data_IF_088018451426
#
_entry.id   IF_088018451426
#
_cell.length_a   1.000
_cell.length_b   1.000
_cell.length_c   1.000
_cell.angle_alpha   90.00
_cell.angle_beta   90.00
_cell.angle_gamma   90.00
#
_symmetry.space_group_name_H-M   'P 1'
#
loop_
_entity.id
_entity.type
_entity.pdbx_description
1 polymer ?
#
# COMPACT_ATOMS: atom_id res chain seq x y z
N UNK A 1 13.82 3.87 -0.48
CA UNK A 1 14.56 2.24 -0.28
C UNK A 1 14.12 1.06 -0.79
N UNK A 2 14.76 0.19 -0.94
CA UNK A 2 14.57 -1.28 -1.85
C UNK A 2 14.92 -2.36 -0.81
N UNK A 3 13.96 -3.04 -0.94
CA UNK A 3 13.86 -4.49 -0.54
C UNK A 3 14.25 -5.72 -1.50
N UNK A 4 14.92 -6.38 -1.22
CA UNK A 4 14.67 -8.00 -2.17
C UNK A 4 14.87 -9.32 -1.19
N UNK A 5 13.71 -9.87 -1.49
CA UNK A 5 13.90 -11.70 -0.95
C UNK A 5 14.45 -12.60 -2.06
N UNK A 6 15.12 -13.05 -2.22
CA UNK A 6 15.24 -14.26 -3.34
C UNK A 6 14.71 -15.41 -2.89
N UNK A 7 14.15 -16.12 -4.45
CA UNK A 7 13.60 -17.21 -3.77
C UNK A 7 14.40 -17.97 -3.73
N UNK A 8 14.45 -19.15 -3.10
CA UNK A 8 14.83 -20.54 -2.64
C UNK A 8 15.66 -21.39 -3.84
N UNK A 9 14.77 -21.53 -4.75
CA UNK A 9 14.98 -22.17 -6.05
C UNK A 9 14.93 -21.32 -7.41
N UNK A 10 14.82 -21.82 -8.29
CA UNK A 10 14.86 -21.27 -9.54
C UNK A 10 13.87 -20.19 -9.87
N UNK A 11 13.97 -19.17 -10.31
CA UNK A 11 12.67 -18.34 -9.55
C UNK A 11 11.48 -18.62 -10.44
N UNK A 12 10.02 -18.94 -10.04
CA UNK A 12 9.06 -18.62 -11.11
C UNK A 12 8.44 -17.74 -11.45
N UNK A 13 8.75 -16.60 -11.10
CA UNK A 13 7.68 -15.70 -10.84
C UNK A 13 8.53 -14.10 -10.19
N UNK A 14 8.31 -12.88 -10.22
CA UNK A 14 8.44 -11.46 -9.68
C UNK A 14 7.06 -11.03 -8.47
N UNK A 15 7.36 -11.18 -7.76
CA UNK A 15 6.42 -10.33 -6.74
C UNK A 15 7.09 -8.90 -6.33
N UNK A 16 6.19 -7.54 -6.66
CA UNK A 16 6.23 -6.24 -5.94
C UNK A 16 5.09 -6.41 -4.83
N UNK A 17 5.85 -6.02 -3.93
CA UNK A 17 4.78 -5.04 -2.82
C UNK A 17 4.48 -3.64 -2.32
N UNK A 18 3.70 -3.06 -2.30
CA UNK A 18 3.22 -1.93 -2.10
C UNK A 18 2.46 -2.16 -1.21
N UNK A 19 2.90 -1.63 -0.02
CA UNK A 19 3.11 -1.35 1.55
C UNK A 19 2.02 -0.26 2.09
N UNK A 20 1.52 -0.39 3.11
CA UNK A 20 -0.08 0.85 3.77
C UNK A 20 0.61 2.32 4.30
N UNK A 21 -0.34 2.52 4.76
CA UNK A 21 -0.27 4.03 5.41
C UNK A 21 0.71 3.74 7.09
N UNK A 22 1.54 4.87 6.80
CA UNK A 22 2.20 4.84 8.30
C UNK A 22 2.76 3.72 8.70
N UNK A 23 3.23 2.65 7.64
CA UNK A 23 4.19 1.40 8.01
C UNK A 23 5.10 1.27 6.93
N UNK A 24 6.43 0.10 6.67
CA UNK A 24 6.95 0.15 5.61
C UNK A 24 7.54 -0.92 4.88
N UNK A 25 8.10 -1.39 4.04
CA UNK A 25 8.65 -2.52 3.18
C UNK A 25 8.78 -3.94 3.98
N UNK A 26 9.53 -3.63 5.18
CA UNK A 26 10.68 -4.45 6.21
C UNK A 26 9.66 -5.40 6.71
N UNK A 27 8.31 -5.06 7.24
CA UNK A 27 7.70 -5.59 7.49
C UNK A 27 6.67 -6.99 6.53
N UNK A 28 6.86 -6.69 5.41
CA UNK A 28 6.72 -7.66 4.69
C UNK A 28 7.53 -9.11 4.74
N UNK A 29 8.87 -9.17 5.44
CA UNK A 29 9.61 -10.26 5.37
C UNK A 29 8.91 -11.55 5.89
N UNK A 30 8.00 -11.72 6.32
CA UNK A 30 7.44 -13.13 6.58
C UNK A 30 6.40 -13.53 5.07
N UNK A 31 5.99 -12.84 4.55
CA UNK A 31 4.86 -13.01 3.59
C UNK A 31 6.28 -13.22 2.36
N UNK A 32 7.14 -12.59 2.41
CA UNK A 32 8.18 -12.51 1.44
C UNK A 32 8.92 -13.57 1.33
N UNK A 33 9.14 -14.36 2.52
CA UNK A 33 9.54 -15.21 2.78
C UNK A 33 9.05 -16.88 2.51
N UNK A 34 7.80 -16.91 2.44
CA UNK A 34 6.56 -17.79 1.96
C UNK A 34 6.49 -18.11 0.57
N UNK A 35 6.16 -17.05 0.33
CA UNK A 35 6.21 -16.18 -1.39
C UNK A 35 8.00 -16.98 -2.04
N UNK A 36 9.26 -17.04 -1.64
CA UNK A 36 10.01 -17.24 -1.76
C UNK A 36 10.49 -19.29 -1.77
N UNK A 37 9.40 -19.16 -0.92
CA UNK A 37 9.56 -21.12 -0.53
C UNK A 37 8.63 -21.37 -1.83
N UNK A 38 7.78 -20.46 -2.51
CA UNK A 38 6.77 -20.82 -3.43
C UNK A 38 7.47 -20.75 -4.76
N UNK A 39 8.85 -20.24 -4.71
CA UNK A 39 9.77 -19.66 -5.76
C UNK A 39 9.49 -18.33 -6.23
N UNK A 40 8.92 -17.62 -5.69
CA UNK A 40 8.86 -16.19 -5.97
C UNK A 40 10.40 -15.26 -5.45
N UNK A 41 10.62 -14.49 -6.57
CA UNK A 41 11.49 -13.63 -6.20
C UNK A 41 10.44 -11.89 -5.90
N UNK A 42 10.56 -11.42 -4.10
CA UNK A 42 9.96 -10.64 -3.59
C UNK A 42 10.38 -9.40 -4.00
N UNK A 43 10.64 -8.58 -4.04
CA UNK A 43 10.55 -6.75 -3.90
C UNK A 43 9.87 -6.12 -3.40
N UNK A 44 10.09 -4.76 -2.66
CA UNK A 44 9.14 -3.82 -2.13
C UNK A 44 10.28 -2.76 -2.08
N UNK A 45 9.53 -1.80 -2.03
CA UNK A 45 9.93 -0.15 -1.92
C UNK A 45 9.58 0.34 -0.56
N UNK A 46 9.96 1.08 0.04
CA UNK A 46 9.53 1.74 1.35
C UNK A 46 8.54 3.53 0.61
N UNK A 47 7.37 3.39 0.54
CA UNK A 47 6.92 4.63 0.02
C UNK A 47 7.38 5.82 0.27
N UNK A 48 7.68 7.05 -0.78
CA UNK A 48 7.71 8.27 -0.54
C UNK A 48 7.52 8.48 1.25
N UNK A 49 7.71 9.37 1.90
CA UNK A 49 7.32 9.95 3.67
C UNK A 49 7.34 8.21 4.66
N UNK A 50 7.42 7.11 4.02
CA UNK A 50 7.62 5.89 4.72
C UNK A 50 9.29 5.56 4.78
N UNK A 51 9.20 4.90 5.87
CA UNK A 51 10.30 3.56 6.50
C UNK A 51 11.81 4.47 5.94
N UNK A 52 12.78 3.62 5.38
CA UNK A 52 13.93 4.51 5.24
C UNK A 52 13.88 5.48 3.86
N UNK A 53 12.69 5.99 3.43
CA UNK A 53 12.49 6.58 2.19
C UNK A 53 11.80 8.32 2.84
N UNK A 54 11.91 8.24 4.21
CA UNK A 54 11.74 9.38 4.92
C UNK A 54 12.97 10.63 5.07
N UNK A 55 12.72 12.00 4.44
CA UNK A 55 13.26 12.60 4.12
C UNK A 55 12.89 13.64 4.67
N UNK A 56 12.30 13.99 5.30
CA UNK A 56 11.42 15.36 6.38
C UNK A 56 10.51 14.59 6.96
N UNK A 57 9.23 15.16 6.93
CA UNK A 57 8.34 14.27 7.89
C UNK A 57 7.91 13.28 7.24
N UNK A 58 7.58 12.69 8.17
CA UNK A 58 7.25 11.05 8.04
C UNK A 58 5.43 11.37 7.13
N UNK A 59 5.73 10.36 6.53
CA UNK A 59 4.11 10.57 5.80
C UNK A 59 4.04 11.74 4.61
N UNK A 60 4.61 12.55 4.34
CA UNK A 60 4.78 13.36 3.31
C UNK A 60 5.26 12.72 2.27
N UNK A 61 4.10 12.95 1.02
CA UNK A 61 3.78 12.72 -0.42
C UNK A 61 5.46 13.50 -0.83
N UNK A 62 5.35 14.29 -0.72
CA UNK A 62 6.31 15.73 -1.52
C UNK A 62 4.68 16.98 -2.27
N UNK A 63 5.30 17.78 -2.90
CA UNK A 63 4.93 19.12 -3.93
C UNK A 63 3.54 18.18 -4.60
N UNK A 64 3.84 17.21 -5.01
CA UNK A 64 3.50 16.06 -6.11
C UNK A 64 2.36 15.22 -5.59
N UNK A 65 2.42 14.81 -4.31
CA UNK A 65 1.23 14.59 -3.68
C UNK A 65 1.16 12.98 -3.85
N UNK A 66 0.17 11.84 -3.84
CA UNK A 66 -0.19 10.79 -3.80
C UNK A 66 0.21 10.40 -5.46
N UNK A 67 -0.01 10.85 -6.55
CA UNK A 67 0.15 10.82 -7.86
C UNK A 67 1.17 10.38 -7.98
N UNK A 68 2.79 11.19 -7.44
CA UNK A 68 3.84 10.99 -7.58
C UNK A 68 4.37 9.27 -6.82
N UNK A 69 3.79 8.80 -5.55
CA UNK A 69 3.89 7.82 -5.18
C UNK A 69 3.08 6.64 -5.89
N UNK A 70 1.96 7.06 -6.55
CA UNK A 70 1.38 6.09 -7.61
C UNK A 70 2.29 5.71 -9.17
N UNK A 71 2.68 7.03 -9.49
CA UNK A 71 4.17 6.82 -10.39
C UNK A 71 5.50 6.01 -9.86
N UNK A 72 5.70 6.16 -8.80
CA UNK A 72 6.81 5.48 -8.45
C UNK A 72 6.73 3.80 -8.13
N UNK A 73 5.41 3.35 -7.74
CA UNK A 73 5.04 1.73 -7.86
C UNK A 73 4.86 1.45 -9.13
N UNK A 74 4.48 2.37 -10.37
CA UNK A 74 4.52 2.32 -11.51
C UNK A 74 5.82 1.77 -12.51
N UNK A 75 6.91 2.93 -11.93
CA UNK A 75 7.84 3.00 -12.38
C UNK A 75 8.85 1.97 -11.75
N UNK A 76 8.79 1.32 -10.46
CA UNK A 76 9.39 0.14 -9.97
C UNK A 76 8.95 -0.71 -10.22
N UNK A 77 7.89 -1.03 -10.77
CA UNK A 77 7.19 -2.64 -11.12
C UNK A 77 7.81 -2.72 -12.77
N UNK A 78 7.67 -1.52 -13.79
CA UNK A 78 8.52 -1.71 -14.89
C UNK A 78 10.22 -1.50 -15.01
N UNK A 79 11.01 -1.30 -13.96
CA UNK A 79 12.10 -1.76 -13.62
C UNK A 79 12.33 -3.04 -13.32
N UNK A 80 11.39 -3.82 -12.35
CA UNK A 80 11.48 -5.06 -12.08
C UNK A 80 10.64 -5.80 -13.59
N UNK A 81 10.40 -5.83 -14.38
CA UNK A 81 10.05 -6.32 -15.89
C UNK A 81 11.00 -6.42 -16.39
N UNK A 82 11.96 -5.28 -16.07
CA UNK A 82 13.27 -5.49 -17.13
C UNK A 82 14.55 -6.00 -16.57
N UNK A 83 14.71 -6.06 -14.78
CA UNK A 83 15.52 -6.90 -13.97
C UNK A 83 14.90 -8.20 -14.44
N UNK A 84 13.76 -8.70 -14.46
CA UNK A 84 13.48 -10.15 -14.67
C UNK A 84 13.11 -10.49 -15.91
N UNK A 85 14.18 -10.74 -17.01
CA UNK A 85 12.82 -10.75 -18.27
C UNK A 85 12.61 -12.21 -18.44
N UNK A 86 11.39 -12.41 -19.02
CA UNK A 86 10.68 -13.82 -18.83
C UNK A 86 10.04 -14.31 -17.82
N UNK A 87 10.36 -14.07 -16.95
CA UNK A 87 9.58 -14.03 -15.33
C UNK A 87 7.73 -13.11 -15.30
N UNK A 88 6.76 -14.02 -14.77
CA UNK A 88 5.62 -13.22 -14.75
C UNK A 88 5.70 -12.08 -13.59
N UNK A 89 5.42 -10.93 -13.73
CA UNK A 89 5.13 -10.19 -12.48
C UNK A 89 3.62 -10.00 -11.89
N UNK A 90 3.89 -9.98 -10.46
CA UNK A 90 2.78 -9.96 -9.91
C UNK A 90 2.80 -8.88 -9.01
N UNK A 91 1.52 -7.85 -8.21
CA UNK A 91 1.59 -7.23 -7.55
C UNK A 91 0.46 -7.51 -6.36
N UNK A 92 1.45 -6.98 -5.13
CA UNK A 92 0.76 -7.86 -4.11
C UNK A 92 0.95 -6.04 -3.06
N UNK A 93 -0.42 -5.51 -2.90
CA UNK A 93 -0.73 -4.33 -2.35
C UNK A 93 -1.90 -4.65 -1.14
N UNK A 94 -1.14 -3.40 -0.34
CA UNK A 94 -2.12 -3.40 1.04
C UNK A 94 -2.33 -2.04 1.50
N UNK A 95 -3.60 -1.77 1.67
CA UNK A 95 -4.13 -0.53 2.32
C UNK A 95 -4.11 0.51 1.65
N UNK A 96 -3.20 1.39 1.95
CA UNK A 96 -2.96 2.69 0.82
C UNK A 96 -2.30 2.24 -0.11
N UNK A 97 -1.28 1.32 -0.29
CA UNK A 97 -0.60 0.58 -1.14
C UNK A 97 -1.87 -0.10 -2.17
N UNK A 98 -2.79 -0.46 -2.30
CA UNK A 98 -3.50 -1.31 -2.83
C UNK A 98 -4.60 0.07 -3.62
N UNK A 99 -4.78 1.46 -3.23
CA UNK A 99 -5.26 2.42 -3.55
C UNK A 99 -4.45 2.82 -4.63
N UNK A 100 -2.83 3.08 -4.26
CA UNK A 100 -1.84 3.17 -5.71
C UNK A 100 -1.96 2.14 -6.73
N UNK A 101 -1.81 0.61 -6.25
CA UNK A 101 -2.12 -0.33 -7.01
C UNK A 101 -3.32 -0.20 -8.09
N UNK A 102 -4.36 -0.09 -7.30
CA UNK A 102 -5.89 0.45 -8.57
C UNK A 102 -5.52 1.41 -9.25
N UNK A 103 -5.11 2.47 -9.01
CA UNK A 103 -4.13 3.72 -9.74
C UNK A 103 -3.43 3.06 -10.65
N UNK A 104 -2.71 2.64 -10.86
CA UNK A 104 -1.31 2.42 -11.58
C UNK A 104 -1.84 1.06 -12.69
N UNK A 105 -3.50 0.31 -12.44
CA UNK A 105 -3.75 -0.48 -13.02
C UNK A 105 -4.75 -0.02 -14.30
N UNK A 106 -5.01 1.06 -13.87
CA UNK A 106 -5.86 2.28 -14.89
C UNK A 106 -5.05 2.63 -16.00
N UNK A 107 -3.36 2.79 -16.47
CA UNK A 107 -2.60 3.33 -17.26
C UNK A 107 -1.38 1.90 -17.24
N UNK A 108 -1.26 0.94 -16.35
CA UNK A 108 -0.27 -0.14 -16.55
C UNK A 108 -0.49 -1.42 -16.07
N UNK A 109 -1.78 -1.56 -15.98
CA UNK A 109 -2.48 -2.87 -15.77
C UNK A 109 -1.92 -4.05 -16.94
N UNK A 110 -1.28 -4.02 -18.13
CA UNK A 110 -0.63 -4.93 -18.99
C UNK A 110 1.02 -5.51 -18.20
N UNK A 111 1.28 -4.56 -17.62
CA UNK A 111 2.57 -4.57 -16.74
C UNK A 111 3.06 -5.73 -15.62
N UNK A 112 1.13 -6.41 -15.36
CA UNK A 112 1.38 -6.93 -14.19
C UNK A 112 0.27 -8.57 -14.61
N UNK A 113 0.55 -10.00 -14.05
CA UNK A 113 -0.02 -11.03 -14.63
C UNK A 113 -1.21 -11.32 -13.44
N UNK A 114 -0.97 -10.61 -12.47
CA UNK A 114 -2.09 -10.88 -11.91
C UNK A 114 -1.43 -9.50 -10.30
N UNK A 115 -2.57 -9.49 -9.70
CA UNK A 115 -2.90 -8.37 -8.55
C UNK A 115 -3.81 -8.96 -7.44
N UNK A 116 -2.89 -8.40 -6.13
CA UNK A 116 -3.72 -8.59 -4.95
C UNK A 116 -3.80 -7.72 -4.50
N UNK A 117 -4.86 -7.18 -3.45
CA UNK A 117 -5.17 -6.12 -3.31
C UNK A 117 -5.94 -6.66 -1.75
N UNK A 118 -5.41 -6.10 -0.76
CA UNK A 118 -5.34 -7.01 0.46
C UNK A 118 -6.11 -5.13 1.54
N UNK A 119 -6.82 -5.56 2.41
CA UNK A 119 -7.60 -4.60 3.46
C UNK A 119 -7.70 -3.25 2.21
N UNK A 120 -8.59 -3.88 1.19
CA UNK A 120 -8.45 -2.68 -0.10
C UNK A 120 -10.47 -2.44 0.38
N UNK A 121 -10.82 -1.04 -0.10
CA UNK A 121 -11.69 -0.95 -0.70
C UNK A 121 -12.43 0.09 -1.67
N UNK A 122 -13.51 0.56 -2.42
CA UNK A 122 -13.82 1.60 -2.88
C UNK A 122 -13.27 3.01 -2.21
N UNK A 123 -12.54 3.94 -2.62
CA UNK A 123 -11.50 5.03 -2.35
C UNK A 123 -12.84 6.07 -1.91
N UNK A 124 -13.20 5.73 -3.00
CA UNK A 124 -15.07 7.25 -2.67
C UNK A 124 -15.68 6.91 -1.56
N UNK A 125 -16.26 5.47 -1.62
CA UNK A 125 -16.92 5.00 -0.20
C UNK A 125 -16.53 5.21 0.99
N UNK A 126 -15.11 4.66 1.49
CA UNK A 126 -14.25 4.82 2.25
C UNK A 126 -13.91 6.66 3.23
N UNK A 127 -13.69 7.28 1.73
CA UNK A 127 -13.86 8.86 1.89
C UNK A 127 -15.19 9.37 2.18
N UNK A 128 -16.39 8.90 1.49
CA UNK A 128 -17.47 9.47 2.23
C UNK A 128 -18.05 8.84 3.67
N UNK A 129 -17.43 7.66 4.14
CA UNK A 129 -17.94 6.75 5.61
C UNK A 129 -16.93 7.44 6.39
N UNK A 130 -15.70 8.23 6.05
CA UNK A 130 -15.03 8.72 7.23
C UNK A 130 -15.82 10.40 7.02
N UNK A 131 -15.73 10.64 6.14
CA UNK A 131 -16.44 11.93 6.36
C UNK A 131 -17.79 12.08 7.49
N UNK A 132 -18.33 11.25 7.06
CA UNK A 132 -19.97 11.06 7.76
C UNK A 132 -19.72 10.38 9.31
N UNK A 133 -18.11 9.75 9.72
CA UNK A 133 -17.97 9.65 10.93
C UNK A 133 -17.35 10.69 12.02
N UNK A 134 -16.61 11.53 11.05
CA UNK A 134 -16.50 13.06 11.33
C UNK A 134 -16.34 14.26 11.84
N UNK A 135 -17.55 13.50 12.55
CA UNK A 135 -18.61 14.94 12.70
C UNK A 135 -18.49 14.87 14.49
N UNK A 136 -18.36 16.70 15.05
CA UNK A 136 -18.00 16.84 15.92
C UNK A 136 -16.55 17.01 16.55
N UNK A 137 -16.80 18.05 17.50
CA UNK A 137 -15.04 18.32 17.62
C UNK A 137 -14.25 17.17 18.39
N UNK A 138 -14.87 16.21 18.50
CA UNK A 138 -14.07 14.86 19.38
C UNK A 138 -14.60 13.79 18.85
N UNK A 139 -14.34 14.07 17.39
CA UNK A 139 -13.95 12.99 16.51
C UNK A 139 -12.40 12.31 15.87
N UNK A 140 -12.49 10.96 16.42
CA UNK A 140 -11.34 10.89 15.88
C UNK A 140 -10.57 10.77 14.78
N UNK A 141 -9.44 11.10 14.27
CA UNK A 141 -8.81 11.79 12.98
C UNK A 141 -7.73 10.89 12.97
N UNK A 142 -7.51 10.87 11.73
CA UNK A 142 -6.40 10.00 11.05
C UNK A 142 -6.63 8.69 11.23
N UNK A 143 -5.59 7.57 11.42
CA UNK A 143 -5.84 6.62 11.61
C UNK A 143 -6.05 6.09 13.23
N UNK A 144 -6.66 7.07 13.90
CA UNK A 144 -7.15 6.80 15.13
C UNK A 144 -8.60 6.32 14.87
N UNK A 145 -9.56 6.78 13.47
CA UNK A 145 -11.09 6.69 12.76
C UNK A 145 -11.29 5.25 12.94
N UNK A 146 -10.12 4.08 12.67
CA UNK A 146 -10.01 2.53 12.27
C UNK A 146 -10.23 2.28 13.64
N UNK A 147 -9.94 2.71 14.31
CA UNK A 147 -10.28 1.57 16.24
C UNK A 147 -11.73 1.90 16.59
N UNK A 148 -12.26 2.75 15.71
CA UNK A 148 -13.53 2.71 16.84
C UNK A 148 -14.58 1.39 16.50
N UNK A 149 -14.72 1.16 17.88
CA UNK A 149 -15.60 -0.33 18.19
C UNK A 149 -14.22 -1.42 18.36
N UNK A 150 -13.06 -0.89 18.58
CA UNK A 150 -12.38 -1.99 18.91
C UNK A 150 -12.30 -1.73 20.40
N UNK A 151 -11.71 -2.79 21.26
CA UNK A 151 -10.95 -2.56 22.55
C UNK A 151 -10.22 -1.56 22.89
N UNK A 152 -10.04 -1.07 23.24
CA UNK A 152 -8.62 0.39 23.70
C UNK A 152 -7.70 -0.07 24.76
N UNK A 153 -6.82 -1.10 23.88
CA UNK A 153 -5.36 -1.44 24.78
C UNK A 153 -4.42 -0.33 24.21
N UNK A 154 -4.05 -0.20 22.93
CA UNK A 154 -3.27 0.18 22.40
C UNK A 154 -3.29 1.45 20.98
N UNK A 155 -4.92 1.87 20.48
CA UNK A 155 -5.30 2.52 19.78
C UNK A 155 -5.40 2.00 18.44
N UNK A 156 -4.84 0.85 17.88
CA UNK A 156 -4.01 0.37 17.04
C UNK A 156 -4.88 -1.37 16.56
N UNK A 157 -5.50 -1.71 17.15
CA UNK A 157 -6.26 -3.06 17.51
C UNK A 157 -7.17 -3.28 16.04
N UNK A 158 -6.91 -2.35 15.40
CA UNK A 158 -7.96 -2.84 13.60
C UNK A 158 -6.98 -3.13 12.97
N UNK A 159 -5.91 -3.37 13.32
CA UNK A 159 -4.45 -3.95 12.26
C UNK A 159 -4.73 -5.03 12.58
N UNK A 160 -4.46 -5.88 13.56
CA UNK A 160 -4.31 -7.17 13.56
C UNK A 160 -5.49 -7.72 15.06
N UNK A 161 -6.12 -8.79 14.66
CA UNK A 161 -6.27 -9.69 15.88
C UNK A 161 -4.90 -10.89 16.46
N UNK A 162 -4.29 -10.58 15.95
CA UNK A 162 -3.05 -10.95 16.77
C UNK A 162 -1.98 -10.07 17.15
N UNK A 163 -2.49 -9.99 18.55
CA UNK A 163 -1.66 -8.89 19.54
C UNK A 163 -0.23 -8.53 19.42
N UNK A 164 0.40 -9.63 19.06
CA UNK A 164 1.75 -9.65 18.68
C UNK A 164 2.23 -8.74 17.64
N UNK A 165 1.32 -9.15 16.42
CA UNK A 165 1.38 -7.93 15.42
C UNK A 165 1.11 -6.52 15.55
N UNK A 166 -0.07 -6.21 16.56
CA UNK A 166 0.10 -4.92 17.26
C UNK A 166 1.34 -4.21 17.68
N UNK A 167 1.59 -5.21 18.75
CA UNK A 167 2.17 -4.61 19.53
C UNK A 167 3.85 -4.07 18.87
N UNK A 168 4.24 -5.74 17.72
CA UNK A 168 5.44 -4.78 16.76
C UNK A 168 5.32 -3.86 16.11
N UNK A 169 3.74 -3.34 15.86
CA UNK A 169 3.44 -2.00 14.95
C UNK A 169 3.45 -0.65 15.53
N UNK A 170 3.03 -1.04 17.16
CA UNK A 170 3.20 0.16 17.91
C UNK A 170 4.69 0.43 18.89
N UNK A 171 5.51 -1.19 18.66
CA UNK A 171 7.20 -0.56 19.00
C UNK A 171 8.10 -0.40 17.74
N UNK A 172 7.69 -0.35 16.88
CA UNK A 172 8.48 -0.16 15.77
C UNK A 172 8.69 1.73 15.32
N UNK A 173 9.75 2.85 15.55
CA UNK A 173 9.87 3.85 15.32
C UNK A 173 9.19 4.38 13.81
N UNK A 174 9.41 3.41 12.58
CA UNK A 174 9.12 3.59 11.20
C UNK A 174 7.31 3.17 10.84
N UNK A 175 6.52 3.14 12.17
CA UNK A 175 5.13 2.87 11.81
C UNK A 175 4.45 3.55 13.05
N UNK A 176 3.03 3.88 12.39
CA UNK A 176 2.52 4.46 13.12
C UNK A 176 2.37 6.34 13.50
N UNK A 177 2.98 7.06 12.74
CA UNK A 177 3.39 8.54 12.79
C UNK A 177 2.42 8.97 12.76
N UNK A 178 2.50 10.16 13.38
CA UNK A 178 1.41 10.97 12.95
C UNK A 178 1.20 11.83 11.16
N UNK A 179 0.67 11.83 10.69
CA UNK A 179 0.35 12.56 9.36
C UNK A 179 0.65 13.91 9.16
N UNK A 180 1.05 14.17 8.28
CA UNK A 180 0.65 15.41 7.61
C UNK A 180 -0.64 16.05 7.08
N UNK A 181 -1.17 17.42 7.66
CA UNK A 181 -2.62 17.53 7.35
C UNK A 181 -3.06 17.11 5.69
N UNK A 182 -2.05 17.49 5.20
CA UNK A 182 -2.40 17.35 3.52
C UNK A 182 -2.24 16.09 3.09
N UNK A 183 -1.91 15.05 3.68
CA UNK A 183 -1.46 13.65 3.63
C UNK A 183 -3.08 12.72 2.79
N UNK A 184 -3.78 12.71 4.13
CA UNK A 184 -5.07 12.20 3.95
C UNK A 184 -5.98 13.18 2.62
N UNK A 185 -6.10 13.98 2.47
CA UNK A 185 -6.70 14.74 0.97
C UNK A 185 -5.96 14.23 -0.23
N UNK A 186 -4.52 14.59 -0.04
CA UNK A 186 -3.62 13.92 -1.29
C UNK A 186 -4.28 12.63 -1.86
N UNK A 187 -4.30 11.71 -0.35
CA UNK A 187 -4.72 10.24 -1.36
C UNK A 187 -6.12 9.81 -1.41
N UNK A 188 -7.08 10.84 -1.05
CA UNK A 188 -8.30 10.49 -1.47
C UNK A 188 -9.03 11.57 -2.64
N UNK A 189 -7.60 12.59 -3.42
CA UNK A 189 -7.65 12.72 -4.98
C UNK A 189 -7.79 12.06 -5.21
N UNK A 190 -7.64 10.38 -5.84
CA UNK A 190 -7.61 9.86 -6.62
C UNK A 190 -8.80 9.06 -6.62
N UNK A 191 -9.91 9.81 -5.24
CA UNK A 191 -11.50 8.90 -5.53
C UNK A 191 -12.12 9.02 -6.80
N UNK A 192 -12.34 10.05 -7.09
CA UNK A 192 -13.01 10.64 -8.60
C UNK A 192 -12.89 9.45 -9.65
N UNK A 193 -11.37 9.53 -10.10
CA UNK A 193 -10.39 8.71 -10.86
C UNK A 193 -11.24 7.22 -11.06
N UNK A 194 -10.94 6.80 -9.45
CA UNK A 194 -10.82 5.28 -9.54
C UNK A 194 -12.58 4.67 -9.11
N UNK A 195 -13.63 5.65 -9.06
CA UNK A 195 -15.08 5.42 -9.24
C UNK A 195 -15.57 6.12 -11.04
N UNK A 196 -14.68 6.54 -11.45
CA UNK A 196 -15.04 6.42 -12.80
C UNK A 196 -15.04 5.39 -13.62
N UNK A 197 -16.45 4.48 -14.41
CA UNK A 197 -16.34 3.21 -15.24
C UNK A 197 -15.88 3.61 -16.45
N UNK A 198 -15.15 4.73 -17.04
CA UNK A 198 -14.55 4.61 -18.35
C UNK A 198 -12.78 4.86 -17.62
N UNK A 199 -12.40 5.29 -16.96
CA UNK A 199 -11.07 4.47 -16.34
C UNK A 199 -11.18 3.08 -16.17
N UNK A 200 -11.86 2.66 -15.24
CA UNK A 200 -11.68 1.23 -15.17
C UNK A 200 -11.75 0.14 -16.15
N UNK A 201 -12.39 0.60 -17.23
CA UNK A 201 -12.72 0.19 -18.35
C UNK A 201 -11.22 0.23 -19.54
N UNK A 202 -10.04 0.99 -18.72
CA UNK A 202 -8.69 0.72 -19.81
C UNK A 202 -8.05 -0.23 -18.71
N UNK A 203 -8.48 -0.68 -17.81
CA UNK A 203 -8.13 -1.97 -17.03
C UNK A 203 -7.80 -3.21 -18.19
N UNK A 204 -7.11 -3.90 -18.02
CA UNK A 204 -6.78 -4.79 -19.17
C UNK A 204 -7.62 -6.02 -18.65
N UNK A 205 -8.84 -6.44 -19.70
CA UNK A 205 -9.70 -7.46 -19.43
C UNK A 205 -9.04 -9.10 -18.86
N UNK A 206 -9.33 -9.39 -17.85
CA UNK A 206 -9.04 -11.32 -17.33
C UNK A 206 -7.80 -10.43 -16.59
N UNK A 207 -7.24 -9.54 -15.95
CA UNK A 207 -6.55 -9.40 -14.95
C UNK A 207 -7.32 -10.41 -13.82
N UNK A 208 -6.42 -11.28 -13.42
CA UNK A 208 -6.77 -12.31 -12.03
C UNK A 208 -6.50 -11.27 -11.24
#
# INVERSE_FOLDING_TARGET
ATYTWDAVQAPVGVVQVAHGLAEHAGRYDRLAQALNVAGFVVHATDHRGHGKSISGVPGDFGDAGFEALVADVAAYGASLAAAHPGLPLFLVAHSMGSFAAQSVLLTDSDQYCGVVLSGSTALAELGAAMAAGAQGPDAPAGLEAFNVGFEQRTGYEWLSRDEAEVDAYVADPLCGFDLPEATVPALFGAAGTLADPSALAAIRPGLP
#
